data_IF_865445120617
#
_entry.id   IF_865445120617
#
_cell.length_a   1.000
_cell.length_b   1.000
_cell.length_c   1.000
_cell.angle_alpha   90.00
_cell.angle_beta   90.00
_cell.angle_gamma   90.00
#
_symmetry.space_group_name_H-M   'P 1'
#
loop_
_entity.id
_entity.type
_entity.pdbx_description
1 polymer ?
#
# COMPACT_ATOMS: atom_id res chain seq x y z
N UNK A 1 26.88 6.76 17.67
CA UNK A 1 27.15 6.51 16.37
C UNK A 1 27.69 8.17 15.84
N UNK A 2 28.55 7.93 14.95
CA UNK A 2 29.13 9.41 14.23
C UNK A 2 28.65 9.55 13.10
N UNK A 3 27.68 10.43 13.40
CA UNK A 3 26.95 11.12 11.57
C UNK A 3 27.65 11.17 10.86
N UNK A 4 27.55 10.15 9.58
CA UNK A 4 28.23 10.03 8.54
C UNK A 4 28.51 11.38 7.80
N UNK A 5 29.56 11.96 7.34
CA UNK A 5 29.50 13.11 6.74
C UNK A 5 29.14 13.16 5.23
N UNK A 6 27.66 13.04 5.01
CA UNK A 6 26.66 12.92 4.23
C UNK A 6 26.74 13.62 2.97
N UNK A 7 27.09 15.25 3.27
CA UNK A 7 26.73 16.49 2.90
C UNK A 7 27.66 16.06 1.68
N UNK A 8 28.86 15.80 1.70
CA UNK A 8 30.11 15.85 0.21
C UNK A 8 29.23 14.72 -0.82
N UNK A 9 29.29 13.47 -0.05
CA UNK A 9 28.79 12.32 -1.09
C UNK A 9 27.04 12.89 -1.65
N UNK A 10 26.27 13.40 -1.08
CA UNK A 10 24.76 13.98 -1.41
C UNK A 10 24.94 14.90 -2.23
N UNK A 11 26.00 15.83 -2.26
CA UNK A 11 26.10 16.97 -3.15
C UNK A 11 26.62 16.09 -4.57
N UNK A 12 27.76 15.48 -4.26
CA UNK A 12 28.30 15.52 -5.55
C UNK A 12 27.21 14.05 -6.16
N UNK A 13 26.40 13.54 -5.57
CA UNK A 13 25.19 12.87 -6.32
C UNK A 13 24.18 14.14 -7.02
N UNK A 14 23.89 15.01 -6.37
CA UNK A 14 22.99 16.09 -6.99
C UNK A 14 23.51 16.99 -8.05
N UNK A 15 24.74 17.05 -8.15
CA UNK A 15 25.62 17.50 -9.27
C UNK A 15 25.36 16.38 -10.58
N UNK A 16 25.55 15.25 -10.52
CA UNK A 16 25.26 14.55 -11.51
C UNK A 16 23.54 14.20 -11.78
N UNK A 17 23.00 14.29 -10.61
CA UNK A 17 21.57 14.00 -11.21
C UNK A 17 20.51 15.26 -11.88
N UNK A 18 20.98 16.64 -11.62
CA UNK A 18 21.02 17.37 -12.42
C UNK A 18 21.47 17.69 -13.49
N UNK A 19 23.18 17.03 -14.03
CA UNK A 19 23.17 16.53 -15.45
C UNK A 19 22.45 16.04 -16.25
N UNK A 20 21.97 15.02 -15.42
CA UNK A 20 21.57 13.65 -15.99
C UNK A 20 19.96 13.68 -16.10
N UNK A 21 19.53 14.77 -15.58
CA UNK A 21 18.17 14.69 -15.76
C UNK A 21 16.95 14.61 -16.37
N UNK A 22 16.23 14.34 -16.67
CA UNK A 22 15.33 13.77 -17.85
C UNK A 22 13.87 14.41 -17.94
N UNK A 23 13.68 15.06 -17.16
CA UNK A 23 12.24 15.48 -16.58
C UNK A 23 12.61 16.92 -15.45
N UNK A 24 12.20 17.51 -15.61
CA UNK A 24 11.92 18.82 -14.79
C UNK A 24 11.15 18.52 -13.44
N UNK A 25 10.98 17.31 -13.35
CA UNK A 25 10.45 17.13 -11.89
C UNK A 25 11.97 16.46 -11.21
N UNK A 26 12.58 15.67 -12.30
CA UNK A 26 13.87 14.94 -11.95
C UNK A 26 14.91 16.29 -11.83
N UNK A 27 14.54 17.46 -12.28
CA UNK A 27 16.01 18.26 -11.81
C UNK A 27 15.42 19.21 -10.87
N UNK A 28 14.02 19.25 -10.68
CA UNK A 28 13.44 20.76 -9.04
C UNK A 28 13.99 18.93 -8.29
N UNK A 29 13.46 17.68 -7.77
CA UNK A 29 14.46 17.31 -6.81
C UNK A 29 16.11 17.14 -6.54
N UNK A 30 16.43 17.07 -7.50
CA UNK A 30 18.05 16.81 -7.50
C UNK A 30 18.33 18.38 -6.78
N UNK A 31 17.50 19.99 -7.18
CA UNK A 31 17.77 20.93 -7.25
C UNK A 31 17.50 21.40 -5.45
N UNK A 32 16.62 20.41 -5.40
CA UNK A 32 16.13 20.97 -3.63
C UNK A 32 17.79 19.81 -2.64
N UNK A 33 18.56 19.84 -3.03
CA UNK A 33 19.58 19.20 -2.41
C UNK A 33 20.96 19.80 -3.26
N UNK A 34 21.14 20.41 -4.19
CA UNK A 34 22.28 20.98 -4.58
C UNK A 34 21.53 22.75 -4.10
N UNK A 35 21.09 22.51 -4.31
CA UNK A 35 21.02 24.29 -4.01
C UNK A 35 21.44 25.13 -2.69
N UNK A 36 20.51 24.37 -1.59
CA UNK A 36 21.24 24.26 -0.06
C UNK A 36 22.53 24.09 0.24
N UNK A 37 23.35 22.89 -0.42
CA UNK A 37 24.51 22.62 -0.23
C UNK A 37 25.82 23.15 -0.86
N UNK A 38 25.61 23.46 -1.76
CA UNK A 38 26.12 24.40 -2.94
C UNK A 38 26.23 25.82 -2.42
N UNK A 39 25.32 26.27 -2.46
CA UNK A 39 25.04 27.66 -2.98
C UNK A 39 24.32 28.41 -1.24
N UNK A 40 23.95 27.23 -0.36
CA UNK A 40 24.12 27.92 1.30
C UNK A 40 22.34 28.48 1.20
N UNK A 41 21.58 28.00 0.08
CA UNK A 41 20.09 28.85 0.46
C UNK A 41 19.28 28.15 0.87
N UNK A 42 18.44 28.98 1.77
CA UNK A 42 17.62 28.46 2.76
C UNK A 42 16.49 27.60 2.23
N UNK A 43 15.53 26.57 2.81
CA UNK A 43 14.48 26.04 1.82
C UNK A 43 13.46 27.27 1.41
N UNK A 44 12.93 28.06 1.44
CA UNK A 44 12.23 29.33 1.13
C UNK A 44 12.64 29.79 0.03
N UNK A 45 13.91 29.82 -0.07
CA UNK A 45 14.83 30.82 -1.39
C UNK A 45 15.01 29.50 -2.66
N UNK A 46 14.85 28.12 -1.81
CA UNK A 46 14.70 27.10 -3.06
C UNK A 46 13.50 26.56 -4.05
N UNK A 47 12.23 27.30 -2.99
CA UNK A 47 11.12 27.02 -2.88
C UNK A 47 10.76 27.77 -4.38
N UNK A 48 11.01 29.24 -3.80
CA UNK A 48 11.25 30.56 -5.24
C UNK A 48 11.81 29.64 -5.66
N UNK A 49 13.07 29.72 -6.31
CA UNK A 49 13.84 29.85 -7.02
C UNK A 49 13.25 28.28 -8.21
N UNK A 50 12.39 27.49 -7.22
CA UNK A 50 12.19 25.81 -8.31
C UNK A 50 10.21 25.94 -8.74
N UNK A 51 9.70 27.02 -8.37
CA UNK A 51 8.82 27.37 -8.31
C UNK A 51 7.47 26.62 -7.62
N UNK A 52 8.22 26.01 -6.67
CA UNK A 52 7.37 24.87 -5.57
C UNK A 52 7.28 25.41 -4.12
N UNK A 53 6.66 24.53 -3.32
CA UNK A 53 5.65 25.31 -1.41
C UNK A 53 7.52 24.44 -0.79
N UNK A 54 7.50 25.11 -0.07
CA UNK A 54 8.67 24.98 1.28
C UNK A 54 8.42 23.68 1.32
N UNK A 55 7.39 23.09 1.71
CA UNK A 55 7.13 21.72 2.60
C UNK A 55 7.51 20.86 1.15
N UNK A 56 7.24 21.11 0.05
CA UNK A 56 7.35 20.28 -1.48
C UNK A 56 9.18 19.63 -1.60
N UNK A 57 9.70 20.86 -1.33
CA UNK A 57 10.92 21.11 -1.19
C UNK A 57 11.80 20.33 -0.07
N UNK A 58 11.04 20.48 1.59
CA UNK A 58 11.92 19.64 2.59
C UNK A 58 11.77 18.26 2.17
N UNK A 59 10.53 17.85 1.79
CA UNK A 59 10.32 16.32 1.16
C UNK A 59 10.83 15.82 0.49
N UNK A 60 11.44 16.27 -0.70
CA UNK A 60 11.86 15.85 -2.13
C UNK A 60 13.44 15.93 -1.84
N UNK A 61 14.02 16.88 -0.92
CA UNK A 61 15.40 16.62 0.09
C UNK A 61 15.24 15.33 0.35
N UNK A 62 14.58 15.00 1.57
CA UNK A 62 14.65 14.15 2.24
C UNK A 62 14.55 12.54 1.23
N UNK A 63 13.43 12.86 0.45
CA UNK A 63 13.63 11.46 -0.95
C UNK A 63 14.51 10.95 -1.28
N UNK A 64 15.44 12.75 -1.66
CA UNK A 64 16.44 11.98 -2.52
C UNK A 64 17.21 11.36 -1.71
N UNK A 65 17.44 12.34 -0.60
CA UNK A 65 18.85 11.58 0.76
C UNK A 65 18.67 9.96 1.10
N UNK A 66 16.91 9.86 1.06
CA UNK A 66 16.77 8.35 1.78
C UNK A 66 17.02 7.40 0.37
N UNK A 67 16.61 7.72 -0.61
CA UNK A 67 16.64 7.14 -1.74
C UNK A 67 18.25 7.04 -2.62
N UNK A 68 19.31 7.49 -1.82
CA UNK A 68 20.34 7.23 -2.24
C UNK A 68 20.60 7.07 -3.77
N UNK A 69 21.03 6.05 -4.13
CA UNK A 69 21.68 5.99 -6.01
C UNK A 69 20.66 5.42 -6.79
N UNK A 70 19.22 5.20 -6.12
CA UNK A 70 17.95 5.06 -7.21
C UNK A 70 17.24 5.98 -7.67
N UNK A 71 17.04 5.96 -8.93
CA UNK A 71 16.22 6.43 -9.58
C UNK A 71 15.54 7.79 -8.79
N UNK A 72 15.41 9.09 -8.77
CA UNK A 72 14.44 9.82 -8.73
C UNK A 72 12.65 9.96 -8.54
N UNK A 73 12.29 8.65 -8.73
CA UNK A 73 10.74 8.36 -9.17
C UNK A 73 10.19 9.22 -8.37
N UNK A 74 8.99 10.56 -8.67
CA UNK A 74 7.94 11.07 -8.38
C UNK A 74 7.77 10.08 -7.40
N UNK A 75 7.26 10.29 -6.22
CA UNK A 75 6.65 9.38 -5.19
C UNK A 75 5.08 9.18 -6.48
N UNK A 76 4.66 7.61 -6.40
CA UNK A 76 3.74 6.97 -7.25
C UNK A 76 2.16 7.28 -6.35
N UNK A 77 1.54 8.26 -7.81
CA UNK A 77 0.48 8.58 -7.09
C UNK A 77 -0.50 7.59 -5.77
N UNK A 78 -0.75 7.69 -5.03
CA UNK A 78 -0.68 6.24 -4.46
C UNK A 78 -2.15 5.27 -4.88
N UNK A 79 -0.99 4.27 -5.67
CA UNK A 79 -1.59 3.38 -6.29
C UNK A 79 -2.24 2.31 -5.00
N UNK A 80 -3.47 2.80 -4.89
CA UNK A 80 -4.56 1.95 -3.22
C UNK A 80 -5.40 2.49 -2.78
N UNK A 81 -6.09 2.52 -3.70
CA UNK A 81 -7.82 3.16 -3.36
C UNK A 81 -8.60 1.74 -4.06
N UNK A 82 -9.45 1.00 -2.79
CA UNK A 82 -10.58 0.30 -3.40
C UNK A 82 -11.48 1.05 -4.60
N UNK A 83 -11.21 1.13 -5.56
CA UNK A 83 -11.44 1.74 -6.69
C UNK A 83 -12.64 0.64 -7.14
N UNK A 84 -12.49 -0.70 -7.11
CA UNK A 84 -13.26 -1.99 -7.97
C UNK A 84 -13.98 -2.40 -6.49
N UNK A 85 -14.43 -1.59 -5.42
CA UNK A 85 -15.21 -1.98 -3.90
C UNK A 85 -16.52 -2.97 -4.46
N UNK A 86 -16.47 -4.00 -3.95
CA UNK A 86 -18.06 -4.97 -4.43
C UNK A 86 -19.24 -4.40 -3.04
N UNK A 87 -17.94 -4.25 -2.26
CA UNK A 87 -19.36 -3.62 -0.97
C UNK A 87 -18.33 -2.79 -0.05
N UNK A 88 -19.64 -1.34 0.19
CA UNK A 88 -18.94 -1.18 1.24
C UNK A 88 -17.92 -1.52 2.77
N UNK A 89 -17.52 -0.66 3.59
CA UNK A 89 -16.50 -1.19 4.36
C UNK A 89 -17.24 -1.68 5.55
N UNK A 90 -18.24 -0.98 5.90
CA UNK A 90 -19.27 -1.50 6.79
C UNK A 90 -20.16 -2.82 6.58
N UNK A 91 -20.56 -2.64 5.68
CA UNK A 91 -21.14 -3.86 4.98
C UNK A 91 -20.56 -5.32 5.31
N UNK A 92 -19.44 -5.42 4.70
CA UNK A 92 -18.38 -6.37 4.33
C UNK A 92 -17.83 -7.32 5.81
N UNK A 93 -18.39 -6.41 6.49
CA UNK A 93 -18.00 -7.32 8.18
C UNK A 93 -19.49 -8.39 8.20
N UNK A 94 -20.65 -7.87 8.14
CA UNK A 94 -22.16 -8.32 8.36
C UNK A 94 -22.29 -9.01 7.08
N UNK A 95 -21.38 -9.04 6.25
CA UNK A 95 -21.90 -10.03 4.92
C UNK A 95 -20.57 -11.12 4.96
N UNK A 96 -19.16 -11.10 5.25
CA UNK A 96 -18.63 -12.29 5.93
C UNK A 96 -18.92 -13.08 6.78
N UNK A 97 -19.61 -12.19 8.00
CA UNK A 97 -20.38 -13.03 9.18
C UNK A 97 -21.32 -13.71 9.05
N UNK A 98 -22.07 -13.41 8.24
CA UNK A 98 -23.35 -14.27 7.62
C UNK A 98 -23.02 -15.60 6.86
N UNK A 99 -22.16 -14.97 6.02
CA UNK A 99 -21.10 -16.20 5.19
C UNK A 99 -20.56 -17.39 6.26
N UNK A 100 -19.85 -16.90 7.31
CA UNK A 100 -19.72 -17.42 8.30
C UNK A 100 -20.73 -18.37 9.50
N UNK A 101 -21.51 -17.41 9.69
CA UNK A 101 -22.14 -18.45 10.62
C UNK A 101 -22.84 -19.35 9.33
N UNK A 102 -23.29 -19.25 7.96
CA UNK A 102 -23.99 -20.55 7.44
C UNK A 102 -23.14 -21.38 7.15
N UNK A 103 -22.04 -21.20 6.81
CA UNK A 103 -20.65 -22.22 6.51
C UNK A 103 -20.44 -23.45 8.32
N UNK A 104 -20.36 -22.52 9.40
CA UNK A 104 -20.29 -23.25 10.21
C UNK A 104 -21.71 -24.05 11.14
N UNK A 105 -22.71 -23.62 10.12
CA UNK A 105 -24.05 -24.23 10.45
C UNK A 105 -23.72 -25.40 9.92
N UNK A 106 -23.52 -25.38 8.61
CA UNK A 106 -23.16 -26.39 7.66
C UNK A 106 -22.36 -27.89 7.97
N UNK A 107 -21.12 -26.94 8.34
CA UNK A 107 -20.09 -27.86 9.02
C UNK A 107 -20.49 -28.47 10.44
N UNK A 108 -21.40 -27.81 11.55
CA UNK A 108 -21.71 -28.79 12.71
C UNK A 108 -22.73 -29.97 12.15
N UNK A 109 -23.56 -29.77 11.09
CA UNK A 109 -24.33 -30.69 10.40
C UNK A 109 -23.11 -31.73 10.03
N UNK A 110 -22.64 -31.68 8.84
CA UNK A 110 -21.61 -32.79 8.61
C UNK A 110 -20.85 -33.02 9.67
N UNK A 111 -20.73 -32.27 10.74
CA UNK A 111 -19.54 -32.78 11.90
C UNK A 111 -19.82 -33.93 12.58
N UNK A 112 -21.29 -33.89 12.37
CA UNK A 112 -22.27 -34.65 13.28
C UNK A 112 -22.98 -35.55 12.96
N UNK A 113 -22.53 -35.66 11.57
CA UNK A 113 -23.19 -36.93 10.88
C UNK A 113 -22.26 -37.99 10.59
N UNK A 114 -22.86 -39.44 11.45
CA UNK A 114 -22.12 -40.75 11.45
C UNK A 114 -21.38 -41.28 10.68
N UNK A 115 -21.68 -40.96 9.40
CA UNK A 115 -21.13 -41.37 8.19
C UNK A 115 -19.90 -40.02 7.52
N UNK A 116 -19.62 -39.28 8.29
CA UNK A 116 -18.38 -38.51 8.17
C UNK A 116 -17.40 -38.90 8.23
N UNK A 117 -16.55 -39.19 6.58
CA UNK A 117 -15.10 -39.13 6.20
C UNK A 117 -14.02 -38.35 6.47
N UNK A 118 -14.42 -37.19 6.95
CA UNK A 118 -13.66 -35.75 6.58
C UNK A 118 -12.56 -35.50 7.44
N UNK A 119 -11.43 -35.56 7.50
CA UNK A 119 -10.00 -34.84 8.19
C UNK A 119 -10.41 -33.34 8.79
N UNK A 120 -9.88 -32.66 10.11
CA UNK A 120 -10.75 -31.50 10.02
C UNK A 120 -9.67 -30.52 9.09
N UNK A 121 -8.70 -31.09 8.74
CA UNK A 121 -8.05 -29.99 7.79
C UNK A 121 -8.67 -30.02 6.14
N UNK A 122 -9.35 -31.36 5.81
CA UNK A 122 -10.59 -31.17 4.80
C UNK A 122 -11.90 -30.22 5.47
N UNK A 123 -12.42 -30.56 6.00
CA UNK A 123 -13.13 -29.55 6.61
C UNK A 123 -12.79 -28.13 6.54
N UNK A 124 -11.78 -27.75 6.63
CA UNK A 124 -11.22 -26.32 6.47
C UNK A 124 -11.00 -25.61 5.21
N UNK A 125 -11.81 -26.84 4.36
CA UNK A 125 -12.18 -26.16 2.73
C UNK A 125 -13.19 -24.95 3.37
N UNK A 126 -12.43 -23.68 2.49
CA UNK A 126 -12.06 -22.64 3.09
C UNK A 126 -13.43 -21.49 2.66
N UNK A 127 -13.58 -20.85 4.14
CA UNK A 127 -14.88 -19.75 4.64
C UNK A 127 -14.58 -19.30 2.83
N UNK A 128 -13.63 -18.97 2.13
CA UNK A 128 -12.85 -17.97 1.24
C UNK A 128 -13.76 -18.69 -0.06
N UNK A 129 -13.86 -19.77 -0.02
CA UNK A 129 -14.65 -20.14 -1.50
C UNK A 129 -16.51 -20.26 -1.44
N UNK A 130 -16.58 -20.29 -0.27
CA UNK A 130 -18.21 -19.90 0.17
C UNK A 130 -18.21 -18.79 -0.06
N UNK A 131 -17.01 -17.97 0.43
CA UNK A 131 -17.57 -16.70 0.37
C UNK A 131 -17.00 -15.80 -0.97
N UNK A 132 -16.10 -16.18 -2.25
CA UNK A 132 -16.13 -16.37 -3.49
C UNK A 132 -17.62 -16.53 -4.40
N UNK A 133 -18.30 -17.30 -3.99
CA UNK A 133 -19.55 -18.03 -4.64
C UNK A 133 -20.26 -17.07 -4.28
N UNK A 134 -20.41 -16.66 -3.26
CA UNK A 134 -21.34 -15.55 -2.50
C UNK A 134 -21.42 -14.09 -2.90
N UNK A 135 -20.21 -14.01 -3.21
CA UNK A 135 -19.63 -12.80 -3.52
C UNK A 135 -19.75 -12.71 -5.44
N UNK A 136 -19.68 -13.66 -5.59
CA UNK A 136 -19.88 -13.85 -7.36
C UNK A 136 -21.46 -13.91 -7.40
N UNK A 137 -22.07 -14.28 -6.59
CA UNK A 137 -23.91 -14.03 -6.92
C UNK A 137 -24.24 -12.66 -6.74
N UNK A 138 -23.96 -12.29 -5.44
CA UNK A 138 -24.30 -11.02 -5.33
C UNK A 138 -23.79 -9.66 -6.35
N UNK A 139 -22.80 -10.08 -6.41
CA UNK A 139 -22.26 -9.11 -7.57
C UNK A 139 -22.49 -9.80 -9.23
N UNK A 140 -23.25 -10.34 -9.37
CA UNK A 140 -23.77 -11.10 -11.10
C UNK A 140 -22.52 -11.26 -12.03
N UNK A 141 -21.41 -11.64 -11.24
CA UNK A 141 -20.19 -11.62 -12.04
C UNK A 141 -19.22 -12.73 -11.33
N UNK A 142 -18.22 -13.75 -12.48
CA UNK A 142 -17.72 -13.88 -11.63
C UNK A 142 -16.58 -13.33 -10.86
N UNK A 143 -16.12 -13.27 -9.34
CA UNK A 143 -15.41 -13.21 -8.66
C UNK A 143 -13.62 -13.79 -8.19
N UNK A 144 -12.90 -13.39 -7.95
CA UNK A 144 -11.71 -13.78 -7.89
C UNK A 144 -11.24 -14.48 -6.45
N UNK A 145 -10.73 -15.60 -6.34
CA UNK A 145 -10.31 -16.13 -4.99
C UNK A 145 -9.45 -14.88 -4.45
N UNK A 146 -8.90 -14.36 -4.51
CA UNK A 146 -7.72 -13.35 -4.27
C UNK A 146 -8.48 -12.19 -3.37
N UNK A 147 -10.62 -11.83 -4.40
CA UNK A 147 -10.91 -10.73 -3.74
C UNK A 147 -11.41 -11.24 -2.15
N UNK A 148 -12.06 -12.53 -2.18
CA UNK A 148 -12.54 -13.08 -1.16
C UNK A 148 -11.21 -13.20 0.16
N UNK A 149 -9.86 -13.36 -0.28
CA UNK A 149 -8.56 -13.74 0.66
C UNK A 149 -8.91 -12.57 1.61
N UNK A 150 -8.93 -11.63 0.59
CA UNK A 150 -8.56 -9.96 0.94
C UNK A 150 -9.76 -9.79 1.92
N UNK A 151 -10.66 -10.30 1.45
CA UNK A 151 -12.01 -9.61 2.28
C UNK A 151 -11.73 -10.08 3.91
N UNK A 152 -11.83 -11.56 3.78
CA UNK A 152 -11.57 -11.65 4.77
C UNK A 152 -9.83 -11.45 5.99
N UNK A 153 -8.90 -11.64 5.18
CA UNK A 153 -7.76 -10.82 5.97
C UNK A 153 -8.32 -9.28 7.01
N UNK A 154 -9.10 -8.49 5.72
CA UNK A 154 -9.16 -7.55 6.52
C UNK A 154 -10.33 -7.26 7.77
N UNK A 155 -10.94 -8.26 7.28
CA UNK A 155 -12.39 -8.47 8.46
C UNK A 155 -11.69 -9.21 9.61
N UNK A 156 -10.99 -10.60 9.93
CA UNK A 156 -10.13 -10.79 10.56
C UNK A 156 -9.07 -10.12 11.66
N UNK A 157 -8.82 -9.03 10.77
CA UNK A 157 -7.94 -7.81 11.75
C UNK A 157 -9.02 -7.41 12.63
N UNK A 158 -10.03 -6.49 11.96
CA UNK A 158 -10.78 -5.85 12.66
C UNK A 158 -11.86 -6.51 13.74
N UNK A 159 -11.98 -7.74 13.92
CA UNK A 159 -12.21 -8.55 15.32
C UNK A 159 -11.69 -8.52 16.26
N UNK A 160 -10.45 -7.98 15.94
CA UNK A 160 -8.96 -8.03 17.15
C UNK A 160 -8.89 -7.08 17.48
N UNK A 161 -9.55 -5.95 16.92
CA UNK A 161 -9.47 -4.12 17.34
C UNK A 161 -11.10 -3.78 18.58
N UNK A 162 -11.73 -4.71 18.97
CA UNK A 162 -12.83 -4.66 20.31
C UNK A 162 -12.60 -4.99 21.14
#
# INVERSE_FOLDING_TARGET
>A
MGRRASGAEELARAITAVATAKSVNELRIAQSVLLPLKFGLSLSQVAEVTGRSVSWVARNRRLFIANGTQPLQAPSATSGGRRNQILPRHEELEFVTSVKTRVDRLWWELYNDPKSYLSRDQINFPVAQYLQKALSEYAGRPVSRATAYNMLSRTAKRNTLR
#
